data_IF_268080094061
#
_entry.id   IF_268080094061
#
_cell.length_a   1.000
_cell.length_b   1.000
_cell.length_c   1.000
_cell.angle_alpha   90.00
_cell.angle_beta   90.00
_cell.angle_gamma   90.00
#
_symmetry.space_group_name_H-M   'P 1'
#
loop_
_entity.id
_entity.type
_entity.pdbx_description
1 polymer ?
#
# COMPACT_ATOMS: atom_id res chain seq x y z
N UNK A 1 17.38 -62.94 -22.53
CA UNK A 1 17.24 -63.95 -23.34
C UNK A 1 16.37 -63.49 -24.15
N UNK A 2 17.22 -63.60 -26.06
CA UNK A 2 16.47 -63.69 -27.55
C UNK A 2 15.68 -64.86 -27.72
N UNK A 3 14.60 -64.87 -28.23
CA UNK A 3 13.98 -65.99 -29.12
C UNK A 3 12.39 -65.11 -29.41
N UNK A 4 13.03 -65.15 -31.22
CA UNK A 4 11.99 -65.34 -32.36
C UNK A 4 10.48 -64.44 -32.08
N UNK A 5 10.49 -64.16 -33.33
CA UNK A 5 10.02 -64.29 -34.32
C UNK A 5 9.04 -65.06 -35.00
N UNK A 6 7.67 -64.71 -35.44
CA UNK A 6 6.83 -65.09 -37.26
C UNK A 6 5.50 -64.25 -37.47
N UNK A 7 5.41 -64.15 -37.99
CA UNK A 7 4.45 -63.29 -39.10
C UNK A 7 3.23 -64.32 -39.53
N UNK A 8 2.00 -63.89 -39.14
CA UNK A 8 0.80 -64.24 -40.12
C UNK A 8 0.14 -63.78 -40.89
N UNK A 9 -0.15 -63.23 -42.13
CA UNK A 9 -1.42 -62.65 -42.69
C UNK A 9 -2.41 -63.27 -43.06
N UNK A 10 -3.29 -63.42 -43.22
CA UNK A 10 -4.96 -63.96 -43.57
C UNK A 10 -5.97 -62.46 -44.28
N UNK A 11 -5.97 -61.73 -45.08
CA UNK A 11 -6.70 -61.17 -45.18
C UNK A 11 -8.52 -61.46 -45.21
N UNK A 12 -9.76 -60.85 -44.90
CA UNK A 12 -11.06 -60.14 -45.62
C UNK A 12 -11.87 -61.47 -44.85
N UNK A 13 -12.56 -60.69 -43.79
CA UNK A 13 -13.80 -61.04 -42.93
C UNK A 13 -13.98 -60.79 -41.60
N UNK A 14 -14.70 -60.10 -41.18
CA UNK A 14 -14.59 -59.74 -39.76
C UNK A 14 -15.08 -58.33 -38.76
N UNK A 15 -16.44 -58.63 -39.09
CA UNK A 15 -16.98 -57.00 -38.42
C UNK A 15 -16.87 -57.38 -36.68
N UNK A 16 -16.36 -56.46 -36.69
CA UNK A 16 -15.79 -56.57 -35.22
C UNK A 16 -17.06 -55.29 -35.01
N UNK A 17 -17.82 -55.64 -34.22
CA UNK A 17 -18.66 -54.36 -33.09
C UNK A 17 -17.61 -53.55 -31.99
N UNK A 18 -17.16 -52.64 -32.41
CA UNK A 18 -16.42 -51.80 -31.39
C UNK A 18 -17.10 -50.94 -30.70
N UNK A 19 -17.08 -50.79 -29.23
CA UNK A 19 -17.72 -50.52 -28.29
C UNK A 19 -17.50 -48.58 -28.51
N UNK A 20 -18.41 -47.86 -29.20
CA UNK A 20 -17.93 -46.34 -28.91
C UNK A 20 -17.83 -45.54 -27.56
N UNK A 21 -17.21 -45.57 -27.25
CA UNK A 21 -16.16 -45.06 -26.15
C UNK A 21 -16.22 -43.36 -26.32
N UNK A 22 -17.67 -43.06 -26.14
CA UNK A 22 -18.06 -41.55 -25.78
C UNK A 22 -16.79 -40.51 -25.37
N UNK A 23 -16.22 -39.79 -25.99
CA UNK A 23 -15.04 -38.91 -25.11
C UNK A 23 -15.79 -38.21 -24.15
N UNK A 24 -15.60 -38.63 -23.02
CA UNK A 24 -15.75 -37.66 -21.58
C UNK A 24 -16.16 -35.97 -22.56
N UNK A 25 -16.36 -35.65 -21.88
CA UNK A 25 -16.87 -34.06 -22.94
C UNK A 25 -15.70 -33.52 -22.28
N UNK A 26 -15.18 -33.09 -23.29
CA UNK A 26 -13.49 -31.63 -22.64
C UNK A 26 -14.26 -30.50 -21.74
N UNK A 27 -15.24 -30.05 -22.06
CA UNK A 27 -16.02 -29.16 -21.26
C UNK A 27 -16.18 -29.52 -19.76
N UNK A 28 -16.40 -30.94 -19.35
CA UNK A 28 -15.90 -30.98 -17.72
C UNK A 28 -14.73 -30.84 -17.17
N UNK A 29 -13.37 -31.19 -17.96
CA UNK A 29 -12.04 -30.98 -17.53
C UNK A 29 -11.93 -29.78 -17.87
N UNK A 30 -12.05 -28.88 -18.64
CA UNK A 30 -11.84 -27.83 -18.68
C UNK A 30 -12.71 -26.83 -17.27
N UNK A 31 -14.33 -27.14 -17.30
CA UNK A 31 -14.65 -26.64 -15.87
C UNK A 31 -14.28 -27.13 -14.52
N UNK A 32 -13.82 -28.00 -14.50
CA UNK A 32 -12.59 -28.74 -13.27
C UNK A 32 -11.52 -27.70 -12.68
N UNK A 33 -11.20 -27.81 -14.26
CA UNK A 33 -9.95 -26.84 -14.11
C UNK A 33 -9.88 -25.20 -13.88
N UNK A 34 -10.73 -24.87 -14.65
CA UNK A 34 -11.14 -23.52 -14.10
C UNK A 34 -11.61 -23.02 -12.73
N UNK A 35 -12.46 -24.16 -12.17
CA UNK A 35 -12.88 -24.15 -10.93
C UNK A 35 -11.87 -24.39 -9.87
N UNK A 36 -10.72 -25.33 -10.21
CA UNK A 36 -9.44 -24.92 -9.12
C UNK A 36 -8.95 -23.93 -8.99
N UNK A 37 -8.34 -23.60 -10.70
CA UNK A 37 -7.71 -22.48 -10.84
C UNK A 37 -8.46 -21.33 -9.93
N UNK A 38 -9.89 -21.13 -10.33
CA UNK A 38 -10.44 -20.40 -9.40
C UNK A 38 -10.22 -20.16 -7.88
N UNK A 39 -10.56 -21.47 -7.27
CA UNK A 39 -10.41 -21.41 -5.88
C UNK A 39 -8.72 -21.31 -5.27
N UNK A 40 -7.97 -22.01 -6.50
CA UNK A 40 -6.67 -21.66 -6.02
C UNK A 40 -6.30 -19.94 -6.06
N UNK A 41 -6.97 -19.21 -6.76
CA UNK A 41 -6.35 -17.33 -6.80
C UNK A 41 -7.34 -17.00 -5.77
N UNK A 42 -8.57 -17.22 -5.12
CA UNK A 42 -9.12 -17.08 -4.39
C UNK A 42 -8.27 -16.68 -2.79
N UNK A 43 -8.06 -15.33 -2.48
CA UNK A 43 -7.32 -15.18 -1.36
C UNK A 43 -8.13 -15.73 0.23
N UNK A 44 -7.68 -15.96 1.13
CA UNK A 44 -8.28 -16.49 2.14
C UNK A 44 -9.16 -15.50 2.46
N UNK A 45 -10.50 -15.96 3.21
CA UNK A 45 -11.62 -14.74 3.76
C UNK A 45 -10.53 -13.96 5.31
N UNK A 46 -11.22 -12.48 5.07
CA UNK A 46 -10.94 -12.08 6.11
C UNK A 46 -10.43 -12.28 7.32
N UNK A 47 -10.01 -12.00 8.57
CA UNK A 47 -10.23 -12.35 9.68
C UNK A 47 -10.18 -10.78 10.72
N UNK A 48 -11.19 -10.09 10.29
CA UNK A 48 -11.15 -8.26 10.98
C UNK A 48 -10.94 -8.86 12.58
N UNK A 49 -10.77 -7.98 13.16
CA UNK A 49 -10.34 -8.35 14.92
C UNK A 49 -12.00 -7.59 15.41
N UNK A 50 -12.06 -8.66 16.18
CA UNK A 50 -13.44 -9.11 17.37
C UNK A 50 -14.70 -9.90 16.78
N UNK A 51 -13.85 -10.38 15.23
CA UNK A 51 -14.87 -11.75 14.83
C UNK A 51 -14.17 -12.88 15.36
N UNK A 52 -15.17 -14.09 15.24
CA UNK A 52 -14.95 -15.40 15.61
C UNK A 52 -13.74 -15.49 14.96
N UNK A 53 -12.45 -16.40 15.36
CA UNK A 53 -11.39 -16.77 14.63
C UNK A 53 -10.32 -15.41 14.45
N UNK A 54 -10.99 -14.24 14.84
CA UNK A 54 -9.79 -12.68 14.14
C UNK A 54 -8.94 -12.89 15.69
N UNK A 55 -8.01 -11.83 15.84
CA UNK A 55 -7.78 -11.25 16.67
C UNK A 55 -8.44 -10.49 17.75
N UNK A 56 -8.34 -10.10 18.84
CA UNK A 56 -9.23 -9.38 19.72
C UNK A 56 -8.67 -8.07 19.15
N UNK A 57 -9.68 -6.82 19.64
CA UNK A 57 -9.78 -5.39 19.60
C UNK A 57 -8.97 -5.15 20.98
N UNK A 58 -8.31 -4.25 20.82
CA UNK A 58 -7.66 -3.75 22.16
C UNK A 58 -7.44 -2.36 21.85
N UNK A 59 -7.55 -1.40 20.33
CA UNK A 59 -7.03 -0.36 19.81
C UNK A 59 -8.79 0.40 19.96
N UNK A 60 -8.75 2.06 20.44
CA UNK A 60 -9.55 2.61 20.33
C UNK A 60 -10.71 2.90 18.87
N UNK A 61 -11.57 2.40 18.61
CA UNK A 61 -11.93 2.49 16.92
C UNK A 61 -13.30 3.28 17.07
N UNK A 62 -13.67 3.93 16.28
CA UNK A 62 -14.75 4.32 15.85
C UNK A 62 -15.31 3.48 14.94
N UNK A 63 -16.81 3.77 14.37
CA UNK A 63 -17.46 3.29 13.71
C UNK A 63 -17.70 4.50 12.27
N UNK A 64 -17.48 3.54 11.10
CA UNK A 64 -17.90 4.40 9.82
C UNK A 64 -19.01 4.08 9.33
N UNK A 65 -19.87 4.91 8.49
CA UNK A 65 -21.01 5.38 7.95
C UNK A 65 -21.75 3.80 7.07
N UNK A 66 -20.35 2.95 6.67
CA UNK A 66 -20.84 2.06 5.94
C UNK A 66 -20.90 0.71 7.08
N UNK A 67 -20.32 0.97 8.26
CA UNK A 67 -20.26 0.22 9.27
C UNK A 67 -19.04 -0.42 9.64
N UNK A 68 -17.95 -0.40 9.06
CA UNK A 68 -16.60 -0.76 9.16
C UNK A 68 -16.43 0.31 10.73
N UNK A 69 -15.02 0.00 11.13
CA UNK A 69 -14.71 0.39 12.25
C UNK A 69 -13.08 0.63 11.60
N UNK A 70 -12.64 1.86 12.16
CA UNK A 70 -11.55 2.29 12.10
C UNK A 70 -10.67 2.46 13.38
N UNK A 71 -9.42 2.40 13.14
CA UNK A 71 -8.75 1.94 14.94
C UNK A 71 -7.68 3.09 14.71
N UNK A 72 -7.35 4.06 15.59
CA UNK A 72 -6.60 5.24 15.72
C UNK A 72 -5.83 5.64 16.82
N UNK A 73 -4.84 6.36 16.96
CA UNK A 73 -4.52 6.31 18.37
C UNK A 73 -4.10 8.19 18.72
N UNK A 74 -4.42 9.03 19.50
CA UNK A 74 -4.30 10.34 19.01
C UNK A 74 -2.83 10.85 19.79
N UNK A 75 -2.34 12.03 19.80
CA UNK A 75 -0.87 12.56 20.49
C UNK A 75 -1.57 14.19 19.66
N UNK A 76 0.24 14.72 20.67
CA UNK A 76 -0.37 16.11 20.78
C UNK A 76 -0.85 16.53 21.76
N UNK A 77 -0.95 17.85 21.91
CA UNK A 77 -2.09 18.55 22.58
C UNK A 77 -3.59 18.28 22.72
N UNK A 78 -3.70 18.62 23.83
CA UNK A 78 -5.43 18.12 23.97
C UNK A 78 -6.09 18.99 22.77
N UNK A 79 -7.66 18.18 22.15
CA UNK A 79 -7.86 18.45 21.26
C UNK A 79 -8.73 19.71 20.98
N UNK A 80 -9.06 19.88 22.15
CA UNK A 80 -9.86 21.41 22.56
C UNK A 80 -8.88 22.42 22.62
N UNK A 81 -7.56 22.24 22.74
CA UNK A 81 -6.68 23.12 23.08
C UNK A 81 -5.45 23.16 22.06
N UNK A 82 -6.27 22.33 20.92
CA UNK A 82 -5.37 22.89 19.69
C UNK A 82 -5.84 23.43 18.77
N UNK A 83 -4.65 24.19 17.87
CA UNK A 83 -4.76 25.28 17.03
C UNK A 83 -4.83 24.46 15.72
N UNK A 84 -4.33 23.43 15.57
CA UNK A 84 -4.24 22.51 14.45
C UNK A 84 -4.14 21.24 14.16
N UNK A 85 -4.69 20.72 13.78
CA UNK A 85 -6.04 19.19 13.64
C UNK A 85 -4.86 18.44 12.57
N UNK A 86 -4.68 17.66 13.19
CA UNK A 86 -3.73 16.89 11.86
C UNK A 86 -4.11 15.04 11.98
N UNK A 87 -4.65 14.78 10.48
CA UNK A 87 -4.61 13.25 10.33
C UNK A 87 -3.46 12.34 9.60
N UNK A 88 -2.79 11.69 10.31
CA UNK A 88 -1.89 10.92 9.67
C UNK A 88 -2.48 9.79 9.12
N UNK A 89 -1.20 9.58 8.10
CA UNK A 89 -1.80 8.28 7.32
C UNK A 89 -0.19 7.58 7.02
N UNK A 90 -0.05 6.35 7.72
CA UNK A 90 1.27 5.25 7.67
C UNK A 90 1.33 5.02 6.29
N UNK A 91 2.71 4.45 6.74
CA UNK A 91 3.65 3.96 5.30
C UNK A 91 2.92 2.61 5.30
N UNK A 92 3.54 1.53 4.28
CA UNK A 92 3.61 0.66 4.24
C UNK A 92 4.58 -0.40 5.82
N UNK A 93 3.79 -1.11 6.07
CA UNK A 93 3.94 -1.96 7.11
C UNK A 93 3.54 -1.29 8.69
N UNK A 94 3.32 -0.24 8.40
CA UNK A 94 3.10 1.39 9.64
C UNK A 94 1.47 0.44 10.10
N UNK A 95 1.19 1.61 11.36
CA UNK A 95 0.17 1.28 11.94
C UNK A 95 -0.24 2.76 12.47
N UNK A 96 -1.52 3.23 13.27
CA UNK A 96 -2.09 4.32 13.79
C UNK A 96 -1.14 4.67 14.96
N UNK A 97 -0.08 4.00 15.15
CA UNK A 97 0.66 4.66 16.13
C UNK A 97 2.23 5.11 15.54
N UNK A 98 2.52 5.10 13.99
CA UNK A 98 3.29 5.92 13.43
C UNK A 98 2.63 7.38 13.22
N UNK A 99 3.57 8.36 13.53
CA UNK A 99 3.61 9.98 13.16
C UNK A 99 4.42 10.26 12.49
N UNK A 100 4.95 11.59 12.64
CA UNK A 100 6.30 12.98 11.94
C UNK A 100 7.46 12.42 12.97
N UNK A 101 6.85 11.86 13.86
CA UNK A 101 8.16 11.97 15.00
C UNK A 101 8.67 13.42 15.79
N UNK A 102 7.58 14.54 15.33
CA UNK A 102 8.18 15.84 16.14
C UNK A 102 8.28 15.80 17.72
N UNK A 103 9.19 16.60 18.17
CA UNK A 103 9.14 16.42 19.57
C UNK A 103 8.10 17.33 19.97
N UNK A 104 7.79 16.89 21.69
CA UNK A 104 6.63 17.11 22.20
C UNK A 104 6.83 18.77 22.49
N UNK A 105 7.69 19.03 22.33
CA UNK A 105 7.87 20.37 22.83
C UNK A 105 7.25 21.47 21.44
N UNK A 106 7.70 21.15 20.51
CA UNK A 106 7.34 21.61 19.21
C UNK A 106 5.64 21.65 18.86
N UNK A 107 5.15 20.49 18.80
CA UNK A 107 3.59 20.17 18.89
C UNK A 107 3.17 20.75 19.72
N UNK A 108 3.47 21.32 21.33
CA UNK A 108 2.95 21.90 22.38
C UNK A 108 2.73 23.46 21.73
N UNK A 109 4.19 24.01 21.72
CA UNK A 109 4.29 25.42 21.11
C UNK A 109 3.52 25.51 19.99
N UNK A 110 3.20 24.85 19.05
CA UNK A 110 2.36 25.23 17.71
C UNK A 110 0.93 24.96 18.47
N UNK A 111 0.35 24.22 19.31
CA UNK A 111 -0.56 23.43 19.15
C UNK A 111 -1.30 22.57 18.80
N UNK A 112 -0.85 21.90 17.64
CA UNK A 112 -0.90 20.74 17.81
C UNK A 112 -1.46 19.34 18.09
N UNK A 113 -2.63 19.10 17.57
CA UNK A 113 -3.08 18.02 17.69
C UNK A 113 -2.74 16.60 16.54
N UNK A 114 -3.04 15.87 16.80
CA UNK A 114 -2.52 14.48 15.96
C UNK A 114 -3.44 13.45 15.65
N UNK A 115 -3.84 12.58 14.85
CA UNK A 115 -4.52 11.40 15.36
C UNK A 115 -4.17 10.89 13.66
N UNK A 116 -3.22 9.78 14.38
CA UNK A 116 -2.63 8.33 13.66
C UNK A 116 -3.99 7.30 13.54
N UNK A 117 -4.24 6.55 11.87
CA UNK A 117 -4.99 5.91 12.23
C UNK A 117 -4.66 4.41 11.18
N UNK A 118 -5.15 3.25 11.45
CA UNK A 118 -4.99 1.75 10.84
C UNK A 118 -5.35 1.97 9.44
N UNK A 119 -5.04 2.19 8.65
CA UNK A 119 -5.52 1.64 6.71
C UNK A 119 -6.23 0.87 6.69
N UNK A 120 -7.46 0.71 6.30
CA UNK A 120 -8.34 -0.19 6.50
C UNK A 120 -7.13 -1.71 6.07
N UNK A 121 -7.84 -2.38 6.43
CA UNK A 121 -7.35 -3.88 6.84
C UNK A 121 -5.52 -3.69 7.53
N UNK A 122 -5.34 -2.79 8.31
CA UNK A 122 -4.13 -2.97 8.59
C UNK A 122 -4.68 -3.15 10.16
N UNK A 123 -3.72 -3.15 10.89
CA UNK A 123 -3.87 -3.05 12.74
C UNK A 123 -5.24 -3.68 12.62
N UNK A 124 -5.95 -2.63 12.99
CA UNK A 124 -7.37 -3.60 14.40
C UNK A 124 -8.45 -2.70 13.27
N UNK A 125 -8.21 -1.99 12.28
CA UNK A 125 -9.33 -0.67 11.59
C UNK A 125 -9.76 -2.35 10.06
N UNK A 126 -11.02 -2.39 10.58
CA UNK A 126 -11.72 -3.59 9.57
C UNK A 126 -11.77 -3.05 7.62
N UNK A 127 -11.25 -4.42 7.65
CA UNK A 127 -10.77 -4.39 6.00
C UNK A 127 -12.16 -3.59 4.87
N UNK A 128 -11.89 -3.14 3.96
CA UNK A 128 -12.38 -2.65 3.06
C UNK A 128 -12.70 -3.55 1.44
N UNK A 129 -13.94 -4.25 1.32
CA UNK A 129 -13.84 -5.02 0.07
C UNK A 129 -14.04 -3.90 -1.65
N UNK A 130 -14.05 -2.67 -1.32
CA UNK A 130 -14.22 -2.00 -2.19
C UNK A 130 -12.91 -0.80 -2.22
N UNK A 131 -11.95 -1.36 -1.35
CA UNK A 131 -10.65 -0.73 -1.07
C UNK A 131 -10.12 0.53 -2.11
N UNK A 132 -10.01 1.75 -2.42
CA UNK A 132 -9.67 2.66 -3.28
C UNK A 132 -8.97 3.60 -2.31
N UNK A 133 -8.68 4.56 -3.68
CA UNK A 133 -7.73 5.95 -3.63
C UNK A 133 -8.70 7.17 -2.63
N UNK A 134 -10.07 6.68 -3.67
CA UNK A 134 -11.14 7.61 -3.08
C UNK A 134 -11.83 7.08 -1.24
N UNK A 135 -11.71 5.87 -1.09
CA UNK A 135 -12.24 5.35 0.17
C UNK A 135 -11.71 5.77 1.02
N UNK A 136 -9.99 5.50 0.75
CA UNK A 136 -9.07 6.20 1.84
C UNK A 136 -8.85 7.83 2.27
N UNK A 137 -9.45 8.54 1.08
CA UNK A 137 -9.89 10.16 1.29
C UNK A 137 -11.17 10.23 2.20
N UNK A 138 -12.13 9.43 1.73
CA UNK A 138 -13.33 9.33 2.87
C UNK A 138 -13.27 8.91 4.09
N UNK A 139 -12.36 7.90 4.78
CA UNK A 139 -12.19 7.13 5.52
C UNK A 139 -11.58 8.56 6.39
N UNK A 140 -10.65 9.10 5.86
CA UNK A 140 -9.81 9.92 6.35
C UNK A 140 -10.96 11.29 7.25
N UNK A 141 -11.61 11.79 5.58
CA UNK A 141 -13.02 12.81 6.18
C UNK A 141 -13.72 12.05 7.00
N UNK A 142 -13.94 10.93 7.30
CA UNK A 142 -15.38 10.40 8.28
C UNK A 142 -14.47 10.22 9.57
N UNK A 143 -12.99 9.88 9.98
CA UNK A 143 -12.24 10.08 11.09
C UNK A 143 -12.50 11.38 11.50
N UNK A 144 -11.87 12.31 10.81
CA UNK A 144 -12.15 14.02 11.26
C UNK A 144 -13.67 14.27 11.45
N UNK A 145 -14.34 13.48 11.20
CA UNK A 145 -15.83 14.52 11.21
C UNK A 145 -16.67 13.46 12.49
N UNK A 146 -16.19 12.15 13.01
CA UNK A 146 -16.58 11.18 14.33
C UNK A 146 -15.69 12.33 15.04
N UNK A 147 -14.37 12.37 14.87
CA UNK A 147 -13.54 13.38 16.41
C UNK A 147 -14.04 14.65 16.49
N UNK A 148 -14.53 15.36 15.60
CA UNK A 148 -14.66 17.04 15.34
C UNK A 148 -13.77 17.65 15.28
N UNK A 149 -12.67 17.17 14.40
CA UNK A 149 -11.71 18.33 14.03
C UNK A 149 -12.19 19.73 13.36
N UNK A 150 -13.07 19.77 12.84
CA UNK A 150 -13.74 20.76 12.47
C UNK A 150 -13.85 20.78 10.88
N UNK A 151 -14.77 21.87 10.19
CA UNK A 151 -14.79 22.12 8.62
C UNK A 151 -13.33 22.16 7.86
N UNK A 152 -12.60 22.48 8.73
CA UNK A 152 -10.85 21.97 7.94
C UNK A 152 -9.87 21.55 8.54
N UNK A 153 -9.04 20.80 8.43
CA UNK A 153 -7.83 19.77 8.83
C UNK A 153 -6.90 19.75 7.75
N UNK A 154 -5.21 19.27 8.60
CA UNK A 154 -4.74 19.12 8.04
C UNK A 154 -4.58 17.69 8.16
N UNK A 155 -3.86 17.50 6.63
CA UNK A 155 -3.72 15.63 6.08
C UNK A 155 -1.88 15.38 5.83
N UNK A 156 -1.34 14.87 6.69
CA UNK A 156 0.06 14.13 6.45
C UNK A 156 0.50 13.12 6.00
N UNK A 157 0.92 12.75 5.44
CA UNK A 157 1.36 10.89 4.37
C UNK A 157 2.46 10.57 4.47
N UNK A 158 2.94 9.34 4.71
CA UNK A 158 4.24 8.72 4.26
C UNK A 158 4.13 7.82 3.47
N UNK A 159 5.52 7.64 3.06
CA UNK A 159 5.46 6.98 1.73
C UNK A 159 4.01 6.16 1.04
N UNK A 160 3.42 4.63 0.70
CA UNK A 160 2.59 4.12 0.36
C UNK A 160 1.01 5.57 1.50
N UNK A 161 1.39 5.56 2.30
CA UNK A 161 0.38 6.55 2.93
C UNK A 161 -0.53 7.68 2.19
N UNK A 162 0.83 7.94 1.77
CA UNK A 162 0.52 9.59 0.85
C UNK A 162 -0.83 9.24 -0.04
N UNK A 163 -1.68 7.96 -0.83
CA UNK A 163 -2.00 8.27 -1.36
C UNK A 163 -3.36 8.65 -0.91
N UNK A 164 -3.87 8.44 0.59
CA UNK A 164 -4.36 8.97 1.27
C UNK A 164 -4.58 10.43 0.71
N UNK A 165 -3.54 11.14 1.12
CA UNK A 165 -3.49 13.04 0.52
C UNK A 165 -3.84 12.89 -0.61
N UNK A 166 -3.48 12.07 -1.67
CA UNK A 166 -3.54 12.66 -3.07
C UNK A 166 -4.97 12.19 -3.08
N UNK A 167 -5.66 11.52 -2.68
CA UNK A 167 -6.84 11.35 -2.81
C UNK A 167 -7.85 12.44 -2.13
N UNK A 168 -7.61 12.67 -0.66
CA UNK A 168 -7.46 14.10 -0.32
C UNK A 168 -8.20 15.02 -0.90
N UNK A 169 -6.82 15.47 -1.61
CA UNK A 169 -6.58 16.69 -2.21
C UNK A 169 -7.67 16.48 -3.57
N UNK A 170 -7.94 15.27 -4.16
CA UNK A 170 -8.76 15.21 -5.26
C UNK A 170 -10.26 14.89 -4.68
N UNK A 171 -10.96 14.73 -3.64
CA UNK A 171 -12.20 14.30 -3.60
C UNK A 171 -12.85 14.97 -2.43
N UNK A 172 -11.81 15.76 -1.66
CA UNK A 172 -12.38 16.36 -0.51
C UNK A 172 -11.53 17.62 -0.55
N UNK A 173 -10.84 18.46 -1.44
CA UNK A 173 -10.08 19.22 -1.29
C UNK A 173 -10.59 21.02 -0.56
N UNK A 174 -12.15 20.59 -0.62
CA UNK A 174 -12.58 21.92 0.37
C UNK A 174 -12.12 21.67 2.07
N UNK A 175 -12.29 20.05 2.15
CA UNK A 175 -11.77 20.08 3.64
C UNK A 175 -10.08 20.07 3.96
N UNK A 176 -9.39 20.15 3.51
CA UNK A 176 -8.23 20.08 3.57
C UNK A 176 -7.80 21.63 4.02
N UNK A 177 -7.57 22.15 4.85
CA UNK A 177 -6.29 23.48 5.44
C UNK A 177 -4.89 23.14 5.18
N UNK A 178 -4.19 21.93 5.02
CA UNK A 178 -2.71 21.84 4.24
C UNK A 178 -2.68 20.57 4.18
N UNK A 179 -1.45 20.19 2.92
CA UNK A 179 -1.02 19.09 2.93
C UNK A 179 0.38 18.76 3.10
N UNK A 180 0.81 17.40 3.81
CA UNK A 180 2.25 17.20 3.65
C UNK A 180 2.55 15.69 3.12
N UNK A 181 3.35 15.52 1.86
CA UNK A 181 4.25 14.14 2.23
C UNK A 181 5.01 14.01 1.97
N UNK A 182 5.42 12.84 2.34
CA UNK A 182 6.73 12.36 2.93
C UNK A 182 7.19 10.98 2.44
N UNK A 183 8.32 11.22 1.16
CA UNK A 183 8.64 10.33 0.35
C UNK A 183 7.54 9.64 -0.08
N UNK A 184 6.51 10.02 -0.86
CA UNK A 184 5.22 9.87 -1.51
C UNK A 184 5.28 8.32 -2.41
N UNK A 185 4.79 7.35 -2.56
CA UNK A 185 5.31 6.06 -3.39
C UNK A 185 4.58 6.64 -4.57
N UNK A 186 5.23 6.55 -5.92
CA UNK A 186 5.09 6.44 -7.11
C UNK A 186 4.51 5.09 -8.02
N UNK A 187 3.45 5.62 -8.89
CA UNK A 187 2.55 4.36 -9.42
C UNK A 187 3.63 5.02 -11.66
N UNK A 188 4.31 3.57 -11.59
CA UNK A 188 5.16 3.86 -13.08
C UNK A 188 4.14 3.94 -14.14
N UNK A 189 2.57 3.55 -13.43
CA UNK A 189 1.46 3.54 -14.86
C UNK A 189 0.82 4.90 -14.84
N UNK A 190 1.22 5.82 -14.17
CA UNK A 190 0.11 7.05 -14.07
C UNK A 190 0.97 8.13 -15.41
N UNK A 191 -0.18 8.34 -16.10
CA UNK A 191 -0.07 8.75 -17.69
C UNK A 191 0.51 9.82 -17.84
N UNK A 192 0.99 10.57 -16.41
CA UNK A 192 1.81 12.25 -16.41
C UNK A 192 3.20 11.69 -16.58
N UNK A 193 3.29 10.56 -15.97
CA UNK A 193 4.85 10.04 -16.85
C UNK A 193 5.15 9.56 -18.16
N UNK A 194 6.61 10.19 -18.44
CA UNK A 194 6.81 9.93 -20.10
C UNK A 194 7.25 8.68 -19.98
N UNK A 195 6.53 7.36 -20.64
CA UNK A 195 6.62 6.42 -20.80
C UNK A 195 8.02 5.55 -21.24
N UNK A 196 9.19 6.17 -21.39
CA UNK A 196 10.06 5.91 -21.28
C UNK A 196 11.02 6.30 -20.05
N UNK A 197 10.89 7.43 -19.42
CA UNK A 197 11.34 7.80 -18.22
C UNK A 197 10.63 6.25 -17.15
N UNK A 198 9.30 6.34 -16.82
CA UNK A 198 8.71 5.49 -16.48
C UNK A 198 9.16 3.91 -16.41
N UNK A 199 9.49 3.52 -17.40
CA UNK A 199 10.32 1.96 -18.06
C UNK A 199 11.90 2.03 -17.55
N UNK A 200 12.81 2.95 -17.89
CA UNK A 200 13.83 3.09 -17.10
C UNK A 200 13.75 3.20 -15.59
N UNK A 201 13.31 4.03 -14.57
CA UNK A 201 12.99 3.95 -13.19
C UNK A 201 12.71 2.36 -12.97
N UNK A 202 11.48 2.09 -13.25
CA UNK A 202 10.68 0.65 -13.11
C UNK A 202 12.03 -0.59 -13.50
N UNK A 203 13.06 -0.37 -14.43
CA UNK A 203 13.53 -1.81 -14.68
C UNK A 203 15.36 -1.54 -13.90
N UNK A 204 15.21 -0.32 -13.17
CA UNK A 204 16.30 -0.70 -12.42
C UNK A 204 15.47 -1.15 -10.66
N UNK A 205 14.50 -1.57 -10.22
CA UNK A 205 14.13 -2.30 -9.46
C UNK A 205 14.68 -3.64 -9.88
N UNK A 206 14.57 -4.74 -8.37
CA UNK A 206 14.91 -6.06 -8.43
C UNK A 206 13.53 -6.26 -9.08
N UNK A 207 14.26 -7.79 -9.67
CA UNK A 207 13.23 -8.40 -10.77
C UNK A 207 11.78 -9.09 -9.45
N UNK A 208 11.92 -8.79 -8.63
CA UNK A 208 10.91 -9.64 -7.43
C UNK A 208 10.24 -8.49 -7.53
N UNK A 209 10.40 -7.31 -7.08
CA UNK A 209 9.18 -6.18 -7.37
C UNK A 209 8.83 -5.84 -8.80
N UNK A 210 9.69 -5.68 -9.80
CA UNK A 210 8.99 -5.84 -11.04
C UNK A 210 7.98 -6.50 -11.31
N UNK A 211 7.94 -7.83 -11.02
CA UNK A 211 6.55 -8.35 -11.10
C UNK A 211 5.69 -8.55 -10.29
N UNK A 212 6.39 -8.32 -8.89
CA UNK A 212 4.74 -7.58 -8.00
C UNK A 212 3.97 -6.74 -8.22
N UNK A 213 5.07 -5.77 -8.93
CA UNK A 213 4.16 -4.39 -9.00
C UNK A 213 2.99 -4.76 -10.57
N UNK A 214 3.51 -5.63 -11.74
CA UNK A 214 3.41 -5.69 -12.42
C UNK A 214 1.74 -6.55 -12.64
N UNK A 215 1.78 -7.55 -11.57
CA UNK A 215 0.40 -8.48 -11.16
C UNK A 215 -0.04 -7.36 -11.13
N UNK A 216 0.15 -6.53 -9.83
CA UNK A 216 -0.62 -5.91 -8.97
C UNK A 216 -1.39 -4.53 -9.78
N UNK A 217 -0.65 -4.11 -10.69
CA UNK A 217 -1.29 -3.37 -11.94
C UNK A 217 -2.43 -4.02 -12.81
N UNK A 218 -1.55 -5.04 -13.80
CA UNK A 218 -2.29 -5.70 -14.75
C UNK A 218 -3.35 -6.98 -14.29
N UNK A 219 -3.06 -7.02 -13.38
CA UNK A 219 -4.05 -8.62 -13.05
C UNK A 219 -3.96 -8.73 -11.61
N UNK A 220 -4.30 -7.92 -10.76
CA UNK A 220 -4.51 -7.73 -9.28
C UNK A 220 -5.36 -9.07 -8.77
N UNK A 221 -6.27 -9.38 -9.32
CA UNK A 221 -7.00 -10.84 -8.71
C UNK A 221 -6.55 -11.69 -8.70
N UNK A 222 -4.96 -12.03 -9.22
CA UNK A 222 -3.89 -13.16 -8.95
C UNK A 222 -3.03 -12.77 -7.86
N UNK A 223 -2.61 -11.80 -7.60
CA UNK A 223 -1.62 -10.98 -6.30
C UNK A 223 -1.57 -11.87 -5.53
N UNK A 224 -2.60 -12.67 -4.71
CA UNK A 224 -2.40 -13.33 -3.23
C UNK A 224 -1.58 -14.54 -4.00
N UNK A 225 -2.39 -15.56 -4.76
CA UNK A 225 -1.94 -16.55 -5.32
C UNK A 225 0.09 -16.54 -5.63
N UNK A 226 -0.02 -15.10 -6.59
CA UNK A 226 1.04 -15.24 -7.19
C UNK A 226 2.32 -15.03 -5.95
N UNK A 227 1.66 -14.22 -4.65
CA UNK A 227 2.80 -13.77 -3.99
C UNK A 227 2.96 -15.11 -2.72
N UNK A 228 1.91 -16.28 -2.75
CA UNK A 228 2.23 -16.87 -2.14
C UNK A 228 2.92 -18.48 -2.79
N UNK A 229 3.87 -18.18 -4.20
CA UNK A 229 4.18 -19.08 -4.28
C UNK A 229 5.74 -18.92 -4.27
N UNK A 230 6.48 -19.85 -3.35
CA UNK A 230 7.68 -19.41 -3.56
C UNK A 230 8.43 -19.50 -4.24
N UNK A 231 8.38 -20.44 -5.78
CA UNK A 231 9.08 -20.50 -7.17
C UNK A 231 9.07 -19.02 -7.89
N UNK A 232 8.06 -18.24 -7.31
CA UNK A 232 8.00 -16.89 -8.31
C UNK A 232 8.69 -15.69 -7.63
N UNK A 233 8.77 -14.80 -8.47
CA UNK A 233 9.69 -13.46 -7.85
C UNK A 233 8.65 -13.03 -6.98
N UNK A 234 9.22 -12.65 -5.53
CA UNK A 234 8.36 -11.82 -4.77
C UNK A 234 8.89 -10.39 -4.43
N UNK A 235 8.06 -9.91 -3.71
CA UNK A 235 8.40 -8.28 -3.24
C UNK A 235 10.00 -8.38 -2.19
N UNK A 236 10.97 -7.36 -2.54
CA UNK A 236 11.75 -7.49 -1.49
C UNK A 236 10.89 -6.36 -0.43
N UNK A 237 9.93 -5.81 -0.54
CA UNK A 237 9.53 -4.84 0.11
C UNK A 237 8.92 -5.63 1.15
N UNK A 238 7.97 -6.27 0.70
CA UNK A 238 7.14 -7.49 1.39
C UNK A 238 7.85 -8.52 2.59
N UNK A 239 8.80 -9.16 1.98
CA UNK A 239 9.92 -9.81 2.52
C UNK A 239 10.89 -9.19 3.04
N UNK A 240 10.40 -7.75 3.40
CA UNK A 240 11.28 -6.92 4.30
C UNK A 240 13.23 -7.07 3.86
N UNK A 241 13.35 -7.30 3.15
CA UNK A 241 15.30 -7.46 2.18
C UNK A 241 15.34 -6.91 0.94
N UNK A 242 14.61 -5.80 0.60
CA UNK A 242 14.95 -4.16 -0.35
C UNK A 242 16.17 -4.03 -0.09
N UNK A 243 17.02 -3.97 -0.86
CA UNK A 243 18.50 -2.84 -0.88
C UNK A 243 18.27 -1.77 -0.54
N UNK A 244 19.07 -0.97 0.52
CA UNK A 244 18.76 0.39 0.81
C UNK A 244 20.15 0.84 0.50
N UNK A 245 20.54 2.24 -0.34
CA UNK A 245 21.71 2.04 -0.43
C UNK A 245 22.21 3.55 0.38
N UNK A 246 21.16 3.82 1.25
CA UNK A 246 21.44 4.89 1.85
C UNK A 246 21.94 4.37 3.27
N UNK A 247 23.12 4.31 3.94
CA UNK A 247 23.98 4.30 4.86
C UNK A 247 22.74 4.40 6.20
N UNK A 248 22.04 5.36 6.33
CA UNK A 248 21.17 5.75 7.80
C UNK A 248 20.04 4.81 7.42
N UNK A 249 19.03 4.62 6.59
CA UNK A 249 18.45 3.56 6.15
C UNK A 249 18.84 2.05 6.19
N UNK A 250 20.20 1.80 6.01
CA UNK A 250 20.40 0.17 6.10
C UNK A 250 20.76 0.17 7.36
N UNK A 251 21.07 0.99 8.31
CA UNK A 251 21.57 0.80 9.80
C UNK A 251 20.48 0.99 10.52
N UNK A 252 19.37 2.16 10.62
CA UNK A 252 17.82 2.01 10.62
C UNK A 252 17.39 0.49 11.03
N UNK A 253 17.31 0.14 9.80
CA UNK A 253 16.79 -1.43 9.35
C UNK A 253 17.41 -2.71 10.21
N UNK A 254 18.54 -2.51 9.94
CA UNK A 254 19.26 -3.46 10.64
C UNK A 254 19.10 -3.29 12.39
N UNK A 255 19.10 -2.14 13.13
CA UNK A 255 18.69 -1.64 14.57
C UNK A 255 17.32 -2.45 14.81
N UNK A 256 16.17 -2.36 14.09
CA UNK A 256 15.07 -2.79 13.93
C UNK A 256 14.81 -4.29 13.95
N UNK A 257 15.50 -4.77 12.98
CA UNK A 257 15.72 -6.13 13.48
C UNK A 257 16.20 -6.89 14.18
N UNK A 258 17.30 -6.04 14.61
CA UNK A 258 17.85 -7.00 15.96
C UNK A 258 17.42 -6.33 17.23
N UNK A 259 16.87 -5.49 17.36
CA UNK A 259 15.67 -5.21 18.55
C UNK A 259 14.28 -5.57 18.60
N UNK A 260 13.74 -6.62 17.13
CA UNK A 260 12.24 -7.13 16.90
C UNK A 260 11.16 -6.39 16.51
N UNK A 261 11.64 -5.10 16.81
CA UNK A 261 10.75 -3.69 16.32
C UNK A 261 9.99 -3.86 15.11
N UNK A 262 11.21 -4.43 13.83
CA UNK A 262 10.83 -4.85 12.53
C UNK A 262 9.46 -5.83 12.41
N UNK A 263 9.85 -6.93 13.00
CA UNK A 263 8.30 -8.12 13.26
C UNK A 263 7.41 -7.78 14.13
N UNK A 264 7.61 -7.36 15.36
CA UNK A 264 6.65 -6.35 16.00
C UNK A 264 5.76 -5.84 15.18
N UNK A 265 6.13 -4.79 14.29
CA UNK A 265 5.21 -3.67 13.52
C UNK A 265 4.96 -5.02 12.28
N UNK A 266 5.14 -5.71 11.57
CA UNK A 266 4.53 -6.60 10.64
C UNK A 266 3.74 -7.19 11.23
N UNK A 267 3.81 -7.65 12.26
CA UNK A 267 2.67 -9.13 12.57
C UNK A 267 1.66 -7.97 13.03
N UNK A 268 1.66 -6.88 13.81
CA UNK A 268 0.64 -5.57 13.86
C UNK A 268 -0.07 -5.41 12.47
N UNK A 269 0.67 -4.73 12.03
CA UNK A 269 0.03 -4.29 10.30
C UNK A 269 -0.95 -5.43 9.69
N UNK A 270 -0.11 -6.61 9.92
CA UNK A 270 -0.55 -7.81 8.98
C UNK A 270 -1.85 -8.96 9.76
N UNK A 271 -2.16 -8.90 11.03
CA UNK A 271 -2.79 -9.81 12.25
C UNK A 271 -4.50 -9.98 11.18
N UNK A 272 -4.81 -8.75 10.33
CA UNK A 272 -5.83 -9.26 10.14
C UNK A 272 -5.86 -9.91 8.57
N UNK A 273 -4.37 -10.81 8.17
CA UNK A 273 -4.22 -11.21 6.79
C UNK A 273 -3.45 -10.38 6.34
N UNK A 274 -2.17 -10.76 5.60
CA UNK A 274 -1.52 -9.93 4.77
C UNK A 274 -1.78 -9.61 3.65
N UNK A 275 -2.98 -10.29 3.25
CA UNK A 275 -3.92 -10.21 2.13
C UNK A 275 -4.59 -8.39 2.06
N UNK A 276 -5.69 -8.76 3.23
CA UNK A 276 -5.83 -7.68 3.93
C UNK A 276 -5.07 -6.01 3.83
N UNK A 277 -3.84 -6.42 4.34
CA UNK A 277 -3.12 -5.09 4.54
C UNK A 277 -2.26 -5.25 3.28
N UNK A 278 -1.22 -6.15 2.88
CA UNK A 278 0.18 -5.54 2.26
C UNK A 278 -0.73 -5.74 0.59
N UNK A 279 -1.23 -6.58 0.46
CA UNK A 279 -1.17 -6.75 -1.18
C UNK A 279 -2.57 -6.15 -1.80
N UNK A 280 -3.54 -6.09 -0.61
CA UNK A 280 -4.80 -4.98 -0.91
C UNK A 280 -4.14 -3.36 -1.19
N UNK A 281 -3.14 -3.00 -0.35
CA UNK A 281 -2.57 -2.15 -0.92
C UNK A 281 -1.62 -1.80 -2.06
N UNK A 282 -0.95 -2.91 -2.33
CA UNK A 282 -0.05 -2.84 -3.53
C UNK A 282 -1.34 -2.88 -5.20
N UNK A 283 -2.56 -3.59 -4.96
CA UNK A 283 -3.58 -3.15 -5.83
C UNK A 283 -4.17 -1.97 -5.62
N UNK A 284 -4.09 -1.11 -5.03
CA UNK A 284 -4.45 -0.04 -4.46
C UNK A 284 -3.30 1.27 -5.16
N UNK A 285 -2.29 1.01 -4.64
CA UNK A 285 -1.41 2.23 -5.12
C UNK A 285 -1.20 1.66 -6.41
N UNK A 286 -0.70 0.99 -7.08
CA UNK A 286 -0.27 0.66 -8.52
C UNK A 286 -1.19 0.03 -9.14
N UNK A 287 -2.59 0.29 -9.02
CA UNK A 287 -3.71 0.12 -9.83
C UNK A 287 -4.12 1.08 -10.57
N UNK A 288 -5.11 1.25 -11.35
CA UNK A 288 -5.96 1.92 -11.82
C UNK A 288 -6.70 3.19 -11.73
N UNK A 289 -5.97 4.55 -11.01
CA UNK A 289 -6.69 5.25 -10.48
C UNK A 289 -7.88 6.41 -11.38
N UNK A 290 -8.52 7.01 -10.61
CA UNK A 290 -9.58 7.39 -11.78
C UNK A 290 -9.14 8.77 -11.90
N UNK A 291 -7.79 9.19 -11.48
CA UNK A 291 -7.31 10.88 -11.88
C UNK A 291 -5.62 10.03 -11.72
N UNK A 292 -4.68 11.10 -12.65
CA UNK A 292 -3.55 11.14 -12.21
C UNK A 292 -3.05 12.34 -11.60
N UNK A 293 -2.07 12.27 -10.15
CA UNK A 293 -2.01 13.15 -9.18
C UNK A 293 -1.18 14.38 -10.44
N UNK A 294 -0.41 14.15 -11.59
CA UNK A 294 0.10 15.42 -11.99
C UNK A 294 -0.94 15.96 -13.27
N UNK A 295 -2.07 15.68 -12.80
CA UNK A 295 -3.34 15.92 -13.58
C UNK A 295 -4.05 16.54 -12.53
N UNK A 296 -4.02 16.98 -11.56
CA UNK A 296 -4.36 17.70 -10.38
C UNK A 296 -4.35 19.11 -10.56
N UNK A 297 -5.67 20.04 -10.29
CA UNK A 297 -5.51 21.43 -10.06
C UNK A 297 -4.73 21.84 -9.08
N UNK A 298 -4.40 22.86 -8.95
CA UNK A 298 -3.62 23.58 -7.93
C UNK A 298 -5.15 23.80 -6.76
N UNK A 299 -4.13 22.87 -5.85
CA UNK A 299 -5.64 22.72 -4.44
C UNK A 299 -5.71 24.30 -3.60
N UNK A 300 -6.63 24.55 -3.13
CA UNK A 300 -7.09 25.06 -2.50
C UNK A 300 -6.11 26.02 -0.79
N UNK A 301 -5.21 24.86 -0.87
CA UNK A 301 -4.90 24.84 0.57
C UNK A 301 -3.10 24.74 -0.08
N UNK A 302 -2.32 25.13 0.76
CA UNK A 302 -0.49 24.58 1.04
C UNK A 302 -0.50 22.92 1.02
N UNK A 303 0.29 22.73 0.20
CA UNK A 303 1.06 21.33 -0.40
C UNK A 303 2.36 21.05 -0.40
N UNK A 304 2.96 20.22 0.79
CA UNK A 304 4.12 20.25 1.03
C UNK A 304 4.94 18.47 0.64
N UNK A 305 6.08 18.26 -0.31
CA UNK A 305 6.30 16.99 -0.36
C UNK A 305 7.80 16.96 0.20
N UNK A 306 8.44 15.97 0.94
CA UNK A 306 9.56 15.49 0.97
C UNK A 306 10.05 14.57 0.27
N UNK A 307 11.26 15.14 0.18
CA UNK A 307 12.03 13.76 -0.33
C UNK A 307 13.71 13.62 -0.07
N UNK A 308 13.97 12.12 0.31
CA UNK A 308 15.11 11.95 0.69
C UNK A 308 15.82 11.75 -1.24
N UNK A 309 16.77 12.17 -1.24
CA UNK A 309 17.82 12.48 -2.49
C UNK A 309 18.41 10.88 -2.71
N UNK A 310 18.81 10.19 -1.83
CA UNK A 310 19.55 8.36 -1.38
C UNK A 310 18.35 7.82 -1.54
N UNK A 311 16.80 7.94 -1.65
CA UNK A 311 15.54 6.90 -1.41
C UNK A 311 15.72 5.59 -2.53
N UNK A 312 16.16 4.53 -1.50
CA UNK A 312 16.22 3.07 -2.20
C UNK A 312 14.99 2.90 -2.56
N UNK A 313 13.83 3.17 -2.11
CA UNK A 313 12.80 2.68 -2.22
C UNK A 313 11.83 3.46 -3.42
N UNK A 314 11.71 4.49 -2.94
CA UNK A 314 10.70 6.12 -4.25
C UNK A 314 12.41 6.82 -4.86
N UNK A 315 11.73 6.15 -5.64
CA UNK A 315 13.19 6.58 -7.07
C UNK A 315 12.64 7.86 -7.53
N UNK A 316 13.58 9.05 -6.41
CA UNK A 316 13.51 10.49 -6.48
C UNK A 316 13.52 10.87 -7.89
N UNK A 317 13.72 10.10 -9.06
CA UNK A 317 13.38 10.63 -10.34
C UNK A 317 12.67 11.30 -10.49
N UNK A 318 11.96 9.66 -10.64
CA UNK A 318 10.34 10.34 -10.84
C UNK A 318 9.68 11.29 -10.17
N UNK A 319 9.80 11.40 -9.08
CA UNK A 319 9.68 12.44 -7.79
C UNK A 319 9.73 13.99 -8.49
N UNK A 320 11.20 14.58 -9.15
CA UNK A 320 11.38 15.05 -9.45
C UNK A 320 10.48 15.68 -10.79
N UNK A 321 10.53 14.90 -11.56
CA UNK A 321 9.53 15.05 -12.86
C UNK A 321 8.30 15.34 -12.41
N UNK A 322 7.83 14.69 -11.17
CA UNK A 322 6.13 14.58 -10.73
C UNK A 322 6.26 16.10 -10.54
N UNK A 323 7.14 16.68 -9.41
CA UNK A 323 7.06 17.72 -9.12
C UNK A 323 7.43 19.21 -9.84
N UNK A 324 7.94 18.90 -11.08
CA UNK A 324 8.05 19.72 -12.28
C UNK A 324 6.68 20.19 -13.07
N UNK A 325 5.77 18.69 -13.17
CA UNK A 325 4.60 19.22 -13.32
C UNK A 325 3.55 19.70 -12.67
N UNK A 326 3.90 20.01 -10.96
CA UNK A 326 2.67 20.14 -10.33
C UNK A 326 3.37 22.04 -9.28
N UNK A 327 3.58 22.58 -10.11
CA UNK A 327 4.00 23.99 -10.07
C UNK A 327 3.90 24.69 -8.88
N UNK A 328 2.54 24.13 -8.24
CA UNK A 328 1.73 24.43 -6.89
C UNK A 328 2.50 23.53 -5.60
N UNK A 329 3.32 22.50 -6.27
CA UNK A 329 3.88 21.55 -5.04
C UNK A 329 4.97 22.22 -4.39
N UNK A 330 4.84 22.67 -3.10
CA UNK A 330 6.58 22.96 -2.67
C UNK A 330 7.00 21.71 -2.13
N UNK A 331 8.15 21.88 -2.86
CA UNK A 331 9.22 20.44 -2.40
C UNK A 331 10.41 20.71 -1.83
N UNK A 332 10.94 19.81 -1.11
CA UNK A 332 12.10 20.15 -0.37
C UNK A 332 12.64 19.10 -0.32
N UNK A 333 13.64 19.00 -1.05
CA UNK A 333 14.84 17.22 -0.86
C UNK A 333 15.27 17.60 -0.18
N UNK A 334 15.82 16.68 0.44
CA UNK A 334 16.64 16.46 1.69
C UNK A 334 18.07 15.65 1.32
N UNK A 335 18.95 16.37 1.14
CA UNK A 335 20.08 16.13 0.42
C UNK A 335 20.76 14.71 1.91
N UNK A 336 21.84 13.90 0.97
CA UNK A 336 21.97 12.58 1.91
C UNK A 336 21.13 11.80 2.37
N UNK A 337 19.45 11.73 1.94
CA UNK A 337 18.66 11.27 3.06
C UNK A 337 17.91 9.92 2.19
N UNK A 338 17.95 8.60 3.07
CA UNK A 338 17.00 8.00 2.41
C UNK A 338 15.61 7.70 2.30
N UNK A 339 14.81 6.87 2.20
CA UNK A 339 13.25 6.61 2.24
C UNK A 339 12.93 7.29 3.93
N UNK A 340 13.11 6.69 4.66
CA UNK A 340 12.78 6.60 6.43
C UNK A 340 13.05 8.00 6.86
N UNK A 341 12.43 9.08 5.89
CA UNK A 341 12.42 9.93 6.83
C UNK A 341 11.99 10.53 8.24
N UNK A 342 11.00 9.97 8.49
CA UNK A 342 10.31 9.67 10.17
C UNK A 342 11.42 9.91 11.50
N UNK A 343 12.62 8.93 10.84
CA UNK A 343 13.67 8.65 11.57
C UNK A 343 14.68 9.80 11.37
N UNK A 344 14.80 10.73 10.69
CA UNK A 344 15.72 11.61 10.61
C UNK A 344 15.16 12.72 11.73
N UNK A 345 16.57 12.96 12.52
CA UNK A 345 16.40 13.69 13.70
C UNK A 345 15.72 15.61 13.42
N UNK A 346 14.75 15.75 14.25
CA UNK A 346 14.43 17.06 13.74
C UNK A 346 13.72 17.26 12.59
N UNK A 347 13.48 16.37 11.68
CA UNK A 347 12.57 16.48 10.35
C UNK A 347 11.14 16.50 10.85
N UNK A 348 10.45 15.83 11.91
CA UNK A 348 9.27 15.93 12.67
C UNK A 348 8.98 17.79 12.95
N UNK A 349 9.89 17.78 13.64
CA UNK A 349 9.94 19.32 13.99
C UNK A 349 9.69 20.09 12.59
N UNK A 350 10.29 20.56 11.70
CA UNK A 350 10.54 20.70 10.42
C UNK A 350 9.34 20.57 9.65
N UNK A 351 8.62 19.59 9.64
CA UNK A 351 7.66 19.69 8.88
C UNK A 351 6.98 20.12 9.32
N UNK A 352 6.18 20.57 10.79
CA UNK A 352 5.34 20.61 11.60
C UNK A 352 5.48 22.31 11.80
N UNK A 353 6.51 22.76 11.94
CA UNK A 353 6.37 24.71 11.51
C UNK A 353 6.80 24.88 10.03
N UNK A 354 6.60 24.00 9.23
CA UNK A 354 6.94 24.73 7.57
C UNK A 354 5.14 24.59 7.35
N UNK A 355 4.21 23.43 8.13
CA UNK A 355 3.07 23.69 7.40
C UNK A 355 2.35 24.34 8.17
N UNK A 356 2.63 25.03 9.61
CA UNK A 356 2.02 25.71 10.54
C UNK A 356 2.33 27.40 10.97
N UNK A 357 3.56 27.06 10.47
CA UNK A 357 4.42 28.45 10.71
C UNK A 357 4.43 29.43 9.00
#
# INVERSE_FOLDING_TARGET
>A
MWVTSMPQVWDEEGVAKGSVVTPAPATALLGSLAGWMSRAVEPPAPRPCGTEGGPPVTATRLRLRDGRHLAYCESGVPKEEARFKVVFSHGFTGSREDSVRASQEVAEELGVYMVGFDRAGYGESDPNPNRSVKSAALDVEELADALGLGPKFYVIGISLGCHAVWGALKYIPERIAGAAMMAPVVNYWWPGFPTDLAAEVYNKQEVGDQWALRVSHHAPSILHWWMEQSWLPTSTVVAGTTPLPNKRDAEIRKNMKADGSFQKKMDLATQQGIHESYYRDMMVMFGKWEFDPMSLPKPPCPVHIWQGDEDGLVPVVLQRYLVSRLSWANYHELPGTGHFLSAVPGLGDTVLRTIFG
#
